data_IF_619643029402
#
_entry.id   IF_619643029402
#
_cell.length_a   1.000
_cell.length_b   1.000
_cell.length_c   1.000
_cell.angle_alpha   90.00
_cell.angle_beta   90.00
_cell.angle_gamma   90.00
#
_symmetry.space_group_name_H-M   'P 1'
#
loop_
_entity.id
_entity.type
_entity.pdbx_description
1 polymer ?
#
# COMPACT_ATOMS: atom_id res chain seq x y z
N UNK A 1 7.86 -15.37 -37.34
CA UNK A 1 7.66 -14.20 -36.35
C UNK A 1 7.28 -14.09 -35.23
N UNK A 2 8.24 -14.37 -33.90
CA UNK A 2 7.29 -14.57 -32.42
C UNK A 2 7.20 -12.72 -32.45
N UNK A 3 5.41 -12.73 -31.74
CA UNK A 3 5.74 -11.31 -31.44
C UNK A 3 5.42 -11.53 -29.80
N UNK A 4 6.09 -10.75 -29.11
CA UNK A 4 6.35 -10.63 -27.87
C UNK A 4 5.49 -8.33 -27.42
N UNK A 5 4.59 -9.41 -27.47
CA UNK A 5 4.18 -8.16 -26.08
C UNK A 5 5.01 -7.79 -25.04
N UNK A 6 5.05 -6.85 -25.18
CA UNK A 6 5.67 -6.09 -24.01
C UNK A 6 4.71 -5.12 -23.85
N UNK A 7 3.84 -4.94 -22.48
CA UNK A 7 3.50 -3.98 -22.38
C UNK A 7 3.79 -3.91 -20.61
N UNK A 8 4.73 -3.17 -20.77
CA UNK A 8 4.61 -2.23 -19.54
C UNK A 8 3.19 -1.47 -19.16
N UNK A 9 2.57 -1.72 -17.94
CA UNK A 9 1.31 -1.69 -17.55
C UNK A 9 1.21 -0.45 -17.22
N UNK A 10 0.41 1.15 -17.78
CA UNK A 10 -0.08 2.05 -17.42
C UNK A 10 -0.58 2.21 -15.73
N UNK A 11 -0.22 1.33 -15.18
CA UNK A 11 -0.70 1.46 -13.40
C UNK A 11 0.04 1.63 -12.78
N UNK A 12 1.89 1.03 -13.11
CA UNK A 12 3.06 1.84 -12.26
C UNK A 12 3.45 2.72 -12.74
N UNK A 13 3.66 4.01 -12.84
CA UNK A 13 4.50 5.12 -12.54
C UNK A 13 5.97 4.78 -11.92
N UNK A 14 6.64 5.08 -12.97
CA UNK A 14 7.91 5.72 -13.31
C UNK A 14 7.72 6.81 -12.89
N UNK A 15 8.72 8.08 -12.19
CA UNK A 15 8.22 9.35 -12.12
C UNK A 15 9.41 9.98 -14.12
N UNK A 16 8.53 10.72 -14.41
CA UNK A 16 8.60 11.29 -15.92
C UNK A 16 9.69 12.48 -15.09
N UNK A 17 10.16 12.67 -14.36
CA UNK A 17 10.80 13.99 -14.14
C UNK A 17 12.73 13.33 -13.74
N UNK A 18 12.74 12.16 -14.67
CA UNK A 18 14.61 11.85 -14.65
C UNK A 18 15.31 12.07 -15.39
N UNK A 19 14.15 13.58 -16.49
CA UNK A 19 15.45 14.19 -17.35
C UNK A 19 14.56 16.12 -17.87
N UNK A 20 14.05 16.42 -17.58
CA UNK A 20 13.51 17.88 -17.07
C UNK A 20 13.63 18.70 -16.66
N UNK A 21 14.54 19.84 -16.94
CA UNK A 21 15.05 20.73 -16.31
C UNK A 21 13.87 21.97 -16.36
N UNK A 22 13.35 21.71 -15.43
CA UNK A 22 12.01 22.84 -14.58
C UNK A 22 13.03 24.08 -13.99
N UNK A 23 12.83 25.22 -15.03
CA UNK A 23 13.43 26.29 -14.36
C UNK A 23 12.90 26.55 -13.18
N UNK A 24 13.49 27.42 -12.05
CA UNK A 24 13.07 27.93 -11.13
C UNK A 24 12.28 29.06 -10.96
N UNK A 25 11.06 28.82 -10.47
CA UNK A 25 9.97 29.91 -10.18
C UNK A 25 10.11 30.24 -8.63
N UNK A 26 10.27 31.45 -8.14
CA UNK A 26 10.29 31.87 -6.88
C UNK A 26 9.53 31.22 -5.82
N UNK A 27 9.93 30.66 -4.79
CA UNK A 27 8.95 30.74 -4.19
C UNK A 27 7.74 31.57 -3.19
N UNK A 28 6.72 31.16 -3.29
CA UNK A 28 5.20 32.07 -3.35
C UNK A 28 4.86 31.62 -1.85
N UNK A 29 4.43 32.68 -1.11
CA UNK A 29 4.58 32.60 0.55
C UNK A 29 3.41 31.62 1.19
N UNK A 30 3.72 31.23 1.99
CA UNK A 30 2.66 30.47 2.60
C UNK A 30 1.17 30.33 3.28
N UNK A 31 0.40 31.09 2.42
CA UNK A 31 -0.96 31.08 2.98
C UNK A 31 -2.40 30.60 2.63
N UNK A 32 -2.55 29.17 1.80
CA UNK A 32 -3.15 28.36 0.88
C UNK A 32 -3.25 27.10 1.17
N UNK A 33 -2.92 26.30 1.91
CA UNK A 33 -2.35 25.38 2.50
C UNK A 33 -3.97 24.41 2.65
N UNK A 34 -4.61 24.07 2.57
CA UNK A 34 -5.84 23.44 2.91
C UNK A 34 -5.30 22.41 3.86
N UNK A 35 -6.40 23.18 4.95
CA UNK A 35 -5.95 21.76 6.71
C UNK A 35 -5.96 20.53 6.39
N UNK A 36 -5.29 20.27 7.46
CA UNK A 36 -5.16 18.42 6.97
C UNK A 36 -6.29 17.91 7.43
N UNK A 37 -7.02 16.59 5.98
CA UNK A 37 -8.02 16.27 6.90
C UNK A 37 -7.87 15.25 7.54
N UNK A 38 -8.74 15.52 8.70
CA UNK A 38 -8.56 14.66 10.07
C UNK A 38 -8.76 13.24 9.72
N UNK A 39 -8.13 12.56 10.80
CA UNK A 39 -7.91 10.95 10.44
C UNK A 39 -8.89 10.37 10.54
N UNK A 40 -9.86 9.46 9.83
CA UNK A 40 -11.26 8.55 9.98
C UNK A 40 -10.87 7.64 10.23
N UNK A 41 -11.18 6.50 10.90
CA UNK A 41 -11.55 4.89 11.09
C UNK A 41 -12.94 4.31 10.03
N UNK A 42 -12.83 3.85 9.20
CA UNK A 42 -13.77 3.12 8.34
C UNK A 42 -14.27 1.78 8.52
N UNK A 43 -15.48 1.48 9.07
CA UNK A 43 -16.01 0.05 9.07
C UNK A 43 -16.46 -0.66 7.85
N UNK A 44 -15.84 -1.45 8.02
CA UNK A 44 -15.45 -2.90 6.90
C UNK A 44 -16.98 -3.24 6.44
N UNK A 45 -18.04 -3.19 6.97
CA UNK A 45 -19.16 -3.50 6.49
C UNK A 45 -19.98 -1.97 5.56
N UNK A 46 -19.76 -1.10 6.06
CA UNK A 46 -19.55 0.16 5.44
C UNK A 46 -18.72 0.31 4.02
N UNK A 47 -17.78 -0.06 4.11
CA UNK A 47 -16.78 -0.23 2.94
C UNK A 47 -16.96 -1.28 1.94
N UNK A 48 -17.49 -2.54 2.51
CA UNK A 48 -17.74 -3.50 1.60
C UNK A 48 -19.64 -3.29 0.67
N UNK A 49 -20.35 -2.44 1.39
CA UNK A 49 -21.55 -2.09 1.06
C UNK A 49 -21.33 -1.13 -0.75
N UNK A 50 -20.23 -0.83 -0.28
CA UNK A 50 -19.94 -0.05 -1.71
C UNK A 50 -19.39 -0.30 -3.00
N UNK A 51 -18.76 -1.89 -2.69
CA UNK A 51 -18.32 -2.52 -3.82
C UNK A 51 -19.72 -2.92 -5.17
N UNK A 52 -19.19 -2.15 -6.32
CA UNK A 52 -19.84 -2.69 -7.07
C UNK A 52 -19.86 -4.50 -7.73
N UNK A 53 -21.02 -4.67 -7.89
CA UNK A 53 -21.67 -5.90 -8.63
C UNK A 53 -20.40 -6.68 -9.22
N UNK A 54 -19.00 -5.72 -10.31
CA UNK A 54 -18.20 -6.39 -10.98
C UNK A 54 -17.06 -5.47 -10.54
N UNK A 55 -15.74 -6.40 -10.33
CA UNK A 55 -14.39 -5.91 -10.40
C UNK A 55 -13.58 -6.26 -11.23
N UNK A 56 -13.34 -5.33 -12.31
CA UNK A 56 -11.99 -5.74 -13.10
C UNK A 56 -10.62 -5.81 -12.49
N UNK A 57 -9.65 -6.45 -12.88
CA UNK A 57 -8.72 -6.51 -11.99
C UNK A 57 -7.38 -7.17 -13.24
N UNK A 58 -6.01 -6.44 -12.88
CA UNK A 58 -4.75 -7.70 -13.05
C UNK A 58 -4.12 -7.71 -12.18
N UNK A 59 -3.08 -8.69 -12.73
CA UNK A 59 -2.44 -9.71 -11.23
C UNK A 59 -0.89 -9.62 -11.46
N UNK A 60 -0.24 -8.98 -10.72
CA UNK A 60 1.34 -8.80 -10.89
C UNK A 60 1.83 -9.46 -10.00
N UNK A 61 2.62 -10.04 -11.09
CA UNK A 61 3.83 -11.05 -10.41
C UNK A 61 5.28 -10.49 -10.13
N UNK A 62 5.44 -10.56 -9.06
CA UNK A 62 6.59 -10.38 -8.57
C UNK A 62 7.38 -11.51 -8.26
N UNK A 63 9.00 -11.17 -8.78
CA UNK A 63 9.70 -12.37 -8.02
C UNK A 63 10.76 -11.53 -7.46
N UNK A 64 11.36 -12.06 -6.98
CA UNK A 64 12.69 -11.69 -5.71
C UNK A 64 14.03 -12.24 -6.13
N UNK A 65 14.94 -11.45 -5.47
CA UNK A 65 16.20 -12.11 -6.20
C UNK A 65 16.35 -13.33 -5.88
N UNK A 66 16.16 -14.23 -4.86
CA UNK A 66 16.87 -15.31 -4.70
C UNK A 66 15.73 -16.13 -5.17
N UNK A 67 14.80 -16.00 -6.26
CA UNK A 67 13.69 -16.40 -6.90
C UNK A 67 12.25 -16.97 -6.35
N UNK A 68 11.66 -16.13 -4.88
CA UNK A 68 10.42 -16.15 -4.92
C UNK A 68 9.41 -15.78 -5.78
N UNK A 69 8.28 -16.31 -5.77
CA UNK A 69 7.39 -15.18 -7.23
C UNK A 69 5.92 -15.51 -5.99
N UNK A 70 5.31 -13.99 -6.13
CA UNK A 70 3.78 -14.05 -5.73
C UNK A 70 3.30 -13.17 -6.75
N UNK A 71 2.18 -13.58 -6.92
CA UNK A 71 0.95 -13.05 -7.34
C UNK A 71 0.19 -12.55 -6.97
N UNK A 72 -0.13 -11.15 -6.89
CA UNK A 72 -0.77 -9.87 -6.22
C UNK A 72 -2.00 -9.70 -7.37
N UNK A 73 -3.49 -10.00 -6.81
CA UNK A 73 -4.22 -9.41 -7.79
C UNK A 73 -4.76 -7.69 -7.19
N UNK A 74 -4.94 -6.75 -8.12
CA UNK A 74 -5.30 -5.34 -8.05
C UNK A 74 -6.92 -4.62 -9.23
N UNK A 75 -6.89 -4.26 -8.51
CA UNK A 75 -8.39 -3.42 -9.13
C UNK A 75 -8.01 -2.58 -9.96
N UNK A 76 -8.27 -2.43 -11.58
CA UNK A 76 -7.71 -1.62 -12.92
C UNK A 76 -8.05 -0.25 -12.41
N UNK A 77 -7.40 0.64 -12.76
CA UNK A 77 -7.60 2.01 -12.70
C UNK A 77 -8.60 2.39 -13.52
N UNK A 78 -8.74 1.85 -14.85
CA UNK A 78 -10.10 2.01 -15.69
C UNK A 78 -11.60 1.93 -14.89
N UNK A 79 -11.50 0.74 -14.14
CA UNK A 79 -12.78 -0.11 -13.27
C UNK A 79 -12.74 1.44 -12.54
N UNK A 80 -12.04 1.96 -11.75
CA UNK A 80 -12.29 2.71 -10.37
C UNK A 80 -12.55 3.72 -10.99
N UNK A 81 -11.88 4.49 -12.56
CA UNK A 81 -12.78 5.39 -13.00
C UNK A 81 -14.05 5.63 -13.53
N UNK A 82 -14.59 4.16 -13.69
CA UNK A 82 -15.84 4.08 -14.02
C UNK A 82 -16.66 3.96 -12.89
N UNK A 83 -16.84 3.43 -11.93
CA UNK A 83 -17.37 3.80 -10.88
C UNK A 83 -17.40 5.19 -10.32
N UNK A 84 -16.90 5.77 -9.70
CA UNK A 84 -16.77 7.49 -9.67
C UNK A 84 -17.40 8.22 -10.59
N UNK A 85 -17.32 7.92 -11.94
CA UNK A 85 -17.97 8.56 -12.80
C UNK A 85 -19.41 7.97 -12.73
N UNK A 86 -19.93 6.43 -12.41
CA UNK A 86 -21.16 6.64 -12.27
C UNK A 86 -21.85 6.65 -11.57
N UNK A 87 -20.99 7.21 -9.84
CA UNK A 87 -21.44 7.62 -8.90
C UNK A 87 -21.49 9.05 -8.53
N UNK A 88 -21.07 9.52 -10.00
CA UNK A 88 -20.72 11.27 -9.92
C UNK A 88 -22.02 11.91 -9.97
N UNK A 89 -22.71 12.20 -9.47
CA UNK A 89 -24.28 13.31 -9.78
C UNK A 89 -23.65 15.23 -9.71
N UNK A 90 -22.81 14.91 -10.59
CA UNK A 90 -22.26 16.67 -10.62
C UNK A 90 -22.61 17.26 -9.62
N UNK A 91 -22.57 17.03 -8.09
CA UNK A 91 -22.06 17.87 -7.31
C UNK A 91 -20.79 18.14 -6.84
N UNK A 92 -19.76 17.16 -7.10
CA UNK A 92 -18.88 16.76 -6.68
C UNK A 92 -17.51 17.46 -7.70
N UNK A 93 -16.69 18.53 -7.12
CA UNK A 93 -15.61 18.87 -8.11
C UNK A 93 -14.34 18.09 -8.17
N UNK A 94 -14.67 17.33 -7.62
CA UNK A 94 -13.14 16.31 -7.16
C UNK A 94 -13.13 14.55 -7.87
N UNK A 95 -14.47 14.19 -8.41
CA UNK A 95 -14.26 12.60 -8.51
C UNK A 95 -12.99 12.23 -9.51
N UNK A 96 -12.45 12.57 -9.90
CA UNK A 96 -11.13 12.47 -10.84
C UNK A 96 -9.53 12.62 -10.58
N UNK A 97 -9.60 13.58 -9.40
CA UNK A 97 -8.31 14.28 -9.27
C UNK A 97 -7.60 12.93 -8.87
N UNK A 98 -6.05 12.86 -9.20
CA UNK A 98 -5.32 11.82 -9.55
C UNK A 98 -5.57 10.87 -9.88
N UNK A 99 -6.66 10.55 -11.15
CA UNK A 99 -6.68 9.49 -12.09
C UNK A 99 -5.99 9.91 -13.75
N UNK A 100 -5.72 11.70 -13.58
CA UNK A 100 -5.17 12.00 -14.49
C UNK A 100 -3.52 11.84 -14.87
N UNK A 101 -2.84 11.52 -16.34
CA UNK A 101 -1.65 11.45 -16.57
C UNK A 101 -0.52 13.14 -15.50
N UNK A 102 -0.99 13.92 -14.88
CA UNK A 102 -0.19 15.06 -15.23
C UNK A 102 0.24 14.29 -13.51
N UNK A 103 1.95 14.86 -13.28
CA UNK A 103 2.48 15.16 -12.31
C UNK A 103 1.71 15.47 -11.06
N UNK A 104 2.41 15.01 -10.08
CA UNK A 104 2.66 14.93 -8.38
C UNK A 104 2.29 16.90 -8.19
N UNK A 105 0.70 17.32 -7.67
CA UNK A 105 0.78 18.43 -7.98
C UNK A 105 0.98 19.09 -6.62
N UNK A 106 1.89 19.99 -6.33
CA UNK A 106 2.20 20.86 -5.40
C UNK A 106 1.45 21.22 -4.54
N UNK A 107 1.09 20.67 -3.07
CA UNK A 107 -0.34 19.94 -2.44
C UNK A 107 -1.23 19.48 -2.52
N UNK A 108 -1.70 19.07 -3.51
CA UNK A 108 -2.53 17.80 -3.54
C UNK A 108 -2.52 16.27 -3.28
N UNK A 109 -2.46 15.54 -2.79
CA UNK A 109 -1.96 13.91 -2.95
C UNK A 109 -3.00 13.25 -3.96
N UNK A 110 -2.32 12.37 -4.85
CA UNK A 110 -2.90 12.23 -6.19
C UNK A 110 -2.53 10.68 -6.32
N UNK A 111 -1.86 10.59 -5.40
CA UNK A 111 -1.07 8.98 -5.43
C UNK A 111 -1.67 7.76 -5.42
N UNK A 112 -2.31 7.52 -4.14
CA UNK A 112 -3.42 6.49 -3.95
C UNK A 112 -4.02 5.42 -4.84
N UNK A 113 -4.27 6.01 -5.63
CA UNK A 113 -4.87 5.06 -6.53
C UNK A 113 -3.42 4.18 -7.91
N UNK A 114 -2.61 5.03 -7.59
CA UNK A 114 -1.55 4.25 -8.80
C UNK A 114 -1.01 3.59 -7.61
N UNK A 115 0.00 2.23 -7.99
CA UNK A 115 1.04 1.86 -7.44
C UNK A 115 2.63 2.30 -7.62
N UNK A 116 3.00 2.96 -7.21
CA UNK A 116 4.89 2.97 -7.03
C UNK A 116 5.26 2.39 -7.02
N UNK A 117 6.71 2.05 -7.72
CA UNK A 117 7.77 1.21 -7.84
C UNK A 117 8.07 1.00 -6.61
N UNK A 118 8.74 1.83 -5.37
CA UNK A 118 9.45 1.50 -4.32
C UNK A 118 7.90 0.32 -3.51
N UNK A 119 6.74 0.08 -3.91
CA UNK A 119 5.92 -0.88 -3.32
C UNK A 119 6.30 -2.56 -3.48
N UNK A 120 6.79 -2.21 -5.18
CA UNK A 120 7.14 -3.70 -5.93
C UNK A 120 8.70 -4.16 -5.24
N UNK A 121 9.64 -3.21 -4.85
CA UNK A 121 10.84 -3.70 -4.27
C UNK A 121 10.41 -4.42 -2.58
N UNK A 122 9.58 -3.13 -1.94
CA UNK A 122 9.31 -3.53 -0.68
C UNK A 122 8.84 -4.81 -0.62
N UNK A 123 7.91 -5.61 -1.93
CA UNK A 123 7.16 -6.87 -1.87
C UNK A 123 8.36 -7.72 -2.00
N UNK A 124 9.65 -7.67 -3.30
CA UNK A 124 10.59 -8.27 -3.32
C UNK A 124 11.21 -8.52 -2.18
N UNK A 125 11.63 -7.42 -1.16
CA UNK A 125 12.13 -7.80 0.02
C UNK A 125 11.47 -8.74 0.93
N UNK A 126 10.07 -8.75 1.23
CA UNK A 126 9.54 -9.51 2.39
C UNK A 126 9.19 -10.72 1.46
N UNK A 127 9.45 -10.90 -0.39
CA UNK A 127 9.54 -12.36 -0.51
C UNK A 127 10.61 -13.03 0.04
N UNK A 128 11.92 -12.17 -0.14
CA UNK A 128 13.42 -12.68 0.14
C UNK A 128 13.78 -13.05 1.71
N UNK A 129 12.90 -12.54 2.33
CA UNK A 129 12.91 -12.06 3.78
C UNK A 129 11.61 -12.87 4.53
N UNK A 130 10.58 -13.39 4.18
CA UNK A 130 9.23 -13.78 4.21
C UNK A 130 9.08 -13.84 5.72
N UNK A 131 8.39 -14.03 6.44
CA UNK A 131 7.05 -13.33 7.95
C UNK A 131 7.60 -14.21 8.92
N UNK A 132 8.86 -15.32 8.40
CA UNK A 132 8.84 -16.56 9.76
C UNK A 132 10.34 -17.01 9.55
N UNK A 133 11.35 -16.28 8.53
CA UNK A 133 12.42 -17.22 9.02
C UNK A 133 13.86 -15.79 8.32
N UNK A 134 13.41 -15.06 7.72
CA UNK A 134 14.76 -13.86 7.34
C UNK A 134 14.55 -12.55 7.47
N UNK A 135 13.06 -12.39 7.70
CA UNK A 135 12.65 -11.25 8.62
C UNK A 135 12.79 -11.27 9.95
N UNK A 136 14.20 -10.90 10.05
CA UNK A 136 14.43 -10.00 11.44
C UNK A 136 14.38 -10.19 12.78
N UNK A 137 14.41 -11.00 13.64
CA UNK A 137 14.53 -11.23 14.93
C UNK A 137 12.87 -11.22 15.48
N UNK A 138 11.82 -10.30 15.44
CA UNK A 138 10.21 -10.83 15.39
C UNK A 138 9.94 -12.28 15.49
N UNK A 139 9.75 -12.81 16.26
CA UNK A 139 9.65 -14.43 16.06
C UNK A 139 8.28 -14.76 15.57
N UNK A 140 7.18 -13.72 15.52
CA UNK A 140 6.18 -13.64 15.38
C UNK A 140 5.68 -12.22 14.54
N UNK A 141 5.30 -11.61 13.69
CA UNK A 141 4.56 -10.35 13.29
C UNK A 141 3.11 -10.80 13.83
N UNK A 142 2.81 -9.91 14.75
CA UNK A 142 1.12 -9.91 15.15
C UNK A 142 0.25 -8.73 14.67
N UNK A 143 1.09 -7.54 14.10
CA UNK A 143 0.52 -6.46 13.70
C UNK A 143 1.27 -5.90 12.61
N UNK A 144 0.59 -5.73 11.55
CA UNK A 144 1.23 -5.15 10.26
C UNK A 144 0.46 -3.80 10.29
N UNK A 145 1.02 -2.91 10.11
CA UNK A 145 0.34 -0.95 9.55
C UNK A 145 0.97 -0.83 8.11
N UNK A 146 0.55 -0.63 7.27
CA UNK A 146 1.18 0.00 6.09
C UNK A 146 0.62 1.33 6.24
N UNK A 147 1.92 2.04 5.74
CA UNK A 147 1.16 3.89 6.03
C UNK A 147 1.44 4.42 4.86
N UNK A 148 0.47 4.97 4.25
CA UNK A 148 0.11 5.54 2.93
C UNK A 148 -0.01 4.51 1.51
N UNK A 149 -0.85 3.35 2.00
CA UNK A 149 -0.70 2.08 1.56
C UNK A 149 -1.39 2.40 0.09
N UNK A 150 -2.37 3.22 -0.46
CA UNK A 150 -2.84 3.01 -1.60
C UNK A 150 -3.38 1.48 -1.97
N UNK A 151 -2.42 0.77 -3.26
CA UNK A 151 -2.96 -0.49 -3.70
C UNK A 151 -2.15 -1.51 -2.56
N UNK A 152 -1.49 -1.38 -1.68
CA UNK A 152 -1.72 -2.09 -0.30
C UNK A 152 -0.98 -3.37 -0.79
N UNK A 153 -0.29 -3.11 -2.20
CA UNK A 153 0.82 -4.83 -1.94
C UNK A 153 1.50 -5.31 -0.97
N UNK A 154 2.55 -4.41 -0.20
CA UNK A 154 3.25 -5.06 0.89
C UNK A 154 2.57 -5.86 1.68
N UNK A 155 1.03 -5.11 1.86
CA UNK A 155 0.52 -5.74 2.65
C UNK A 155 -0.25 -6.89 2.57
N UNK A 156 -0.49 -7.03 1.10
CA UNK A 156 -1.62 -8.04 0.33
C UNK A 156 -0.98 -9.09 0.39
N UNK A 157 0.70 -9.02 0.36
CA UNK A 157 1.80 -10.01 0.79
C UNK A 157 1.18 -10.71 1.66
N UNK A 158 1.05 -10.08 3.02
CA UNK A 158 1.67 -10.61 3.79
C UNK A 158 0.12 -10.81 4.36
N UNK A 159 -0.97 -10.54 4.17
CA UNK A 159 -2.47 -10.84 4.38
C UNK A 159 -2.58 -11.99 3.20
N UNK A 160 -1.83 -12.52 2.06
CA UNK A 160 -2.34 -13.99 1.45
C UNK A 160 -1.65 -14.92 2.06
N UNK A 161 -0.37 -14.69 2.55
CA UNK A 161 0.36 -15.26 3.35
C UNK A 161 -0.01 -15.28 5.02
N UNK A 162 -1.02 -14.91 5.50
CA UNK A 162 -1.52 -15.02 6.59
C UNK A 162 -2.70 -16.06 6.38
N UNK A 163 -4.04 -15.80 5.64
CA UNK A 163 -5.08 -16.45 4.97
C UNK A 163 -4.38 -18.06 4.41
N UNK A 164 -3.25 -18.42 3.78
CA UNK A 164 -2.83 -19.31 3.39
C UNK A 164 -2.37 -20.39 4.23
N UNK A 165 -1.93 -19.82 5.52
CA UNK A 165 -1.01 -20.27 6.80
C UNK A 165 -1.92 -20.43 8.01
N UNK A 166 -3.47 -19.71 7.92
CA UNK A 166 -4.21 -19.52 9.67
C UNK A 166 -3.84 -19.20 10.18
N UNK A 167 -3.15 -17.71 9.90
CA UNK A 167 -2.62 -16.83 10.65
C UNK A 167 -3.32 -15.69 11.05
N UNK A 168 -4.06 -15.78 13.14
CA UNK A 168 -4.47 -14.48 13.26
C UNK A 168 -3.29 -13.48 12.88
N UNK A 169 -3.38 -11.89 12.14
CA UNK A 169 -2.80 -10.90 12.43
C UNK A 169 -3.85 -9.58 12.25
N UNK A 170 -3.57 -8.94 13.00
CA UNK A 170 -3.86 -7.15 13.37
C UNK A 170 -3.56 -7.08 11.35
N UNK A 171 -4.27 -5.89 10.60
CA UNK A 171 -4.14 -5.11 9.75
C UNK A 171 -4.13 -4.00 9.85
N UNK A 172 -3.70 -2.73 10.03
CA UNK A 172 -4.40 -1.58 9.64
C UNK A 172 -3.42 -0.69 8.51
N UNK A 173 -4.33 -0.33 7.71
CA UNK A 173 -3.81 0.16 6.68
C UNK A 173 -4.44 1.84 6.66
N UNK A 174 -3.38 2.75 6.11
CA UNK A 174 -3.73 3.96 6.49
C UNK A 174 -3.31 4.78 4.96
N UNK A 175 -4.61 5.43 4.21
CA UNK A 175 -4.27 6.59 3.59
C UNK A 175 -4.48 7.79 3.64
N UNK A 176 -4.10 8.94 2.51
CA UNK A 176 -4.45 9.90 2.90
C UNK A 176 -5.98 10.24 2.55
N UNK A 177 -6.46 9.52 1.50
CA UNK A 177 -7.72 9.47 0.95
C UNK A 177 -8.68 8.05 1.31
N UNK A 178 -9.76 8.60 1.67
CA UNK A 178 -10.81 8.11 2.10
C UNK A 178 -11.38 6.56 0.61
N UNK A 179 -11.27 7.59 -0.66
CA UNK A 179 -11.64 6.63 -1.96
C UNK A 179 -10.82 5.56 -1.99
N UNK A 180 -9.29 5.91 -1.60
CA UNK A 180 -8.23 4.84 -1.30
C UNK A 180 -8.63 3.67 -0.95
N UNK A 181 -9.39 4.01 0.28
CA UNK A 181 -9.57 2.76 0.91
C UNK A 181 -10.89 1.98 0.38
N UNK A 182 -12.21 2.70 -0.24
CA UNK A 182 -13.04 2.16 -0.57
C UNK A 182 -12.75 1.18 -1.97
N UNK A 183 -12.50 2.11 -2.84
CA UNK A 183 -12.16 1.47 -4.60
C UNK A 183 -11.05 1.07 -4.55
N UNK A 184 -10.22 0.88 -3.95
CA UNK A 184 -8.70 0.25 -4.19
C UNK A 184 -8.17 -0.87 -3.55
N UNK A 185 -7.95 -0.20 -1.77
CA UNK A 185 -7.46 -1.05 -1.01
C UNK A 185 -8.10 -1.98 -0.60
N UNK A 186 -9.33 -1.86 -0.27
CA UNK A 186 -10.35 -2.87 -0.14
C UNK A 186 -10.81 -4.42 -0.83
N UNK A 187 -11.19 -3.52 -2.47
CA UNK A 187 -11.08 -4.43 -3.24
C UNK A 187 -10.07 -5.25 -3.99
N UNK A 188 -8.61 -4.89 -3.63
CA UNK A 188 -7.55 -5.68 -3.61
C UNK A 188 -7.29 -6.74 -2.18
N UNK A 189 -7.83 -6.77 -1.01
CA UNK A 189 -7.89 -7.69 -0.35
C UNK A 189 -9.12 -8.14 -0.31
N UNK A 190 -9.98 -8.28 -1.20
CA UNK A 190 -11.26 -9.25 -1.43
C UNK A 190 -10.23 -10.09 -2.66
N UNK A 191 -9.55 -9.60 -3.88
CA UNK A 191 -9.06 -10.21 -4.82
C UNK A 191 -8.16 -11.03 -4.17
N UNK A 192 -7.33 -10.50 -3.15
CA UNK A 192 -6.05 -11.55 -2.97
C UNK A 192 -6.97 -12.40 -2.18
N UNK A 193 -7.93 -12.53 -1.33
CA UNK A 193 -8.47 -13.57 -0.54
C UNK A 193 -8.98 -14.52 -1.65
N UNK A 194 -9.76 -14.04 -2.77
CA UNK A 194 -10.60 -14.89 -3.76
C UNK A 194 -9.04 -15.79 -4.17
N UNK A 195 -8.61 -15.66 -4.66
CA UNK A 195 -7.13 -15.76 -5.10
C UNK A 195 -6.34 -16.89 -4.41
N UNK A 196 -6.68 -16.91 -3.03
CA UNK A 196 -6.05 -17.73 -2.15
C UNK A 196 -7.49 -19.10 -1.76
N UNK A 197 -8.59 -19.07 -2.74
CA UNK A 197 -9.46 -19.80 -2.24
C UNK A 197 -8.85 -21.71 -2.57
N UNK A 198 -9.31 -22.57 -1.64
CA UNK A 198 -9.13 -24.13 -2.41
C UNK A 198 -9.75 -23.92 -3.51
N UNK A 199 -9.47 -25.47 -4.32
CA UNK A 199 -10.39 -25.77 -5.29
C UNK A 199 -11.85 -26.06 -4.86
N UNK A 200 -12.42 -26.86 -3.43
CA UNK A 200 -13.44 -26.72 -3.25
C UNK A 200 -14.17 -25.46 -2.66
N UNK A 201 -13.67 -24.45 -2.11
CA UNK A 201 -14.21 -23.21 -1.77
C UNK A 201 -14.43 -22.29 -3.24
N UNK A 202 -13.59 -23.05 -4.38
CA UNK A 202 -13.78 -22.22 -5.22
C UNK A 202 -14.91 -22.44 -5.80
N UNK A 203 -15.40 -23.90 -6.30
CA UNK A 203 -16.08 -24.39 -6.31
C UNK A 203 -17.60 -23.92 -6.52
N UNK A 204 -17.40 -24.39 -4.89
CA UNK A 204 -18.76 -23.48 -4.12
C UNK A 204 -19.16 -22.30 -4.41
N UNK A 205 -18.22 -21.51 -4.58
CA UNK A 205 -18.19 -19.80 -4.81
C UNK A 205 -18.99 -19.49 -5.83
N UNK A 206 -18.04 -20.27 -6.98
CA UNK A 206 -17.85 -19.96 -8.45
C UNK A 206 -18.82 -21.04 -9.01
N UNK A 207 -19.32 -21.80 -9.04
CA UNK A 207 -19.66 -22.78 -9.30
C UNK A 207 -19.22 -23.53 -10.98
N UNK A 208 -19.81 -23.36 -11.76
CA UNK A 208 -19.61 -23.96 -13.27
C UNK A 208 -18.64 -22.93 -14.05
N UNK A 209 -17.86 -21.93 -13.44
CA UNK A 209 -17.42 -20.67 -14.05
C UNK A 209 -16.34 -20.47 -13.88
N UNK A 210 -15.50 -21.26 -12.59
CA UNK A 210 -14.47 -21.28 -12.30
C UNK A 210 -14.30 -19.85 -11.52
N UNK A 211 -13.39 -20.38 -10.91
CA UNK A 211 -12.53 -18.95 -9.57
C UNK A 211 -11.46 -18.24 -10.90
N UNK A 212 -11.67 -17.38 -10.85
CA UNK A 212 -11.17 -16.28 -12.42
C UNK A 212 -9.60 -16.11 -11.88
N UNK A 213 -9.48 -15.81 -10.36
CA UNK A 213 -8.66 -15.37 -9.81
C UNK A 213 -7.18 -16.62 -9.68
N UNK A 214 -7.56 -17.72 -9.89
CA UNK A 214 -6.99 -19.06 -10.26
C UNK A 214 -6.43 -19.02 -11.56
N UNK A 215 -6.54 -18.80 -12.72
CA UNK A 215 -6.31 -18.80 -13.51
C UNK A 215 -4.84 -17.73 -13.80
N UNK A 216 -3.94 -18.10 -15.11
CA UNK A 216 -2.81 -17.93 -15.50
C UNK A 216 -3.37 -17.24 -16.42
N UNK A 217 -4.44 -16.06 -16.23
CA UNK A 217 -4.76 -15.06 -17.00
C UNK A 217 -4.45 -13.55 -15.83
N UNK A 218 -3.68 -12.67 -16.76
CA UNK A 218 -3.11 -11.62 -15.94
C UNK A 218 -4.03 -10.69 -15.79
N UNK A 219 -5.68 -10.43 -16.46
CA UNK A 219 -6.80 -9.74 -16.07
C UNK A 219 -7.72 -10.44 -16.15
N UNK A 220 -8.79 -10.15 -15.63
CA UNK A 220 -10.43 -10.89 -15.26
C UNK A 220 -10.89 -9.59 -14.70
N UNK A 221 -12.37 -10.86 -14.80
CA UNK A 221 -13.69 -10.07 -14.13
C UNK A 221 -13.50 -10.84 -13.12
N UNK A 222 -13.90 -10.06 -11.80
CA UNK A 222 -14.66 -11.00 -10.31
C UNK A 222 -16.40 -10.28 -10.60
N UNK A 223 -17.27 -11.13 -10.69
CA UNK A 223 -18.40 -10.69 -10.32
C UNK A 223 -18.58 -11.16 -8.80
N UNK A 224 -19.23 -10.30 -8.13
CA UNK A 224 -19.26 -10.01 -6.51
C UNK A 224 -20.78 -10.59 -6.31
N UNK A 225 -21.09 -11.35 -5.42
CA UNK A 225 -22.05 -11.62 -4.78
C UNK A 225 -21.88 -11.74 -3.01
N UNK A 226 -23.34 -11.95 -2.63
CA UNK A 226 -23.44 -11.46 -1.39
C UNK A 226 -22.86 -12.65 -0.57
N UNK A 227 -22.85 -14.00 -1.10
CA UNK A 227 -22.27 -15.37 -0.94
C UNK A 227 -20.54 -14.98 -0.79
N UNK A 228 -20.02 -14.74 -1.68
CA UNK A 228 -18.52 -14.09 -1.94
C UNK A 228 -18.70 -13.30 -0.46
N UNK A 229 -18.89 -11.91 -0.15
CA UNK A 229 -18.49 -11.07 0.70
C UNK A 229 -18.61 -12.39 2.41
N UNK A 230 -19.99 -12.87 2.60
CA UNK A 230 -20.23 -13.56 3.42
C UNK A 230 -19.18 -14.50 3.78
N UNK A 231 -18.39 -15.07 2.83
CA UNK A 231 -17.80 -16.00 2.56
C UNK A 231 -16.24 -15.47 3.17
N UNK A 232 -15.94 -14.39 2.46
CA UNK A 232 -14.88 -13.56 3.05
C UNK A 232 -14.79 -13.12 4.42
N UNK A 233 -15.60 -12.31 4.81
CA UNK A 233 -15.94 -11.77 6.53
C UNK A 233 -15.67 -13.21 7.01
N UNK A 234 -16.32 -13.92 6.75
CA UNK A 234 -16.33 -15.82 7.51
C UNK A 234 -14.44 -16.31 7.95
N UNK A 235 -13.97 -16.11 6.59
CA UNK A 235 -13.07 -16.71 6.67
C UNK A 235 -11.89 -15.64 8.10
N UNK A 236 -12.17 -14.46 7.31
CA UNK A 236 -11.44 -12.66 8.36
C UNK A 236 -11.62 -13.75 9.42
N UNK A 237 -12.80 -13.49 10.09
CA UNK A 237 -13.15 -14.18 11.59
C UNK A 237 -12.68 -15.44 11.90
N UNK A 238 -12.66 -16.56 11.26
CA UNK A 238 -12.20 -17.88 11.46
C UNK A 238 -11.00 -17.93 11.88
N UNK A 239 -9.74 -17.02 11.04
CA UNK A 239 -8.34 -17.20 10.80
C UNK A 239 -8.11 -16.10 11.92
N UNK A 240 -8.99 -15.32 12.61
CA UNK A 240 -8.39 -14.17 13.47
C UNK A 240 -7.91 -13.19 12.70
N UNK A 241 -7.61 -13.19 11.48
CA UNK A 241 -7.64 -11.70 10.59
C UNK A 241 -8.27 -10.85 11.31
N UNK A 242 -7.95 -9.43 11.51
CA UNK A 242 -8.65 -8.28 11.62
C UNK A 242 -8.21 -6.95 11.05
N UNK A 243 -9.11 -6.19 10.24
CA UNK A 243 -8.55 -5.02 9.27
C UNK A 243 -9.29 -3.75 10.27
N UNK A 244 -8.08 -2.72 10.39
CA UNK A 244 -8.66 -1.08 10.24
C UNK A 244 -8.75 -0.38 9.38
N UNK A 245 -9.25 0.36 8.86
CA UNK A 245 -8.93 1.04 7.93
C UNK A 245 -8.89 2.94 8.09
N UNK A 246 -8.03 3.05 8.05
CA UNK A 246 -7.94 5.24 8.38
C UNK A 246 -7.68 5.65 7.01
N UNK A 247 -8.85 6.92 6.60
CA UNK A 247 -7.88 7.93 5.77
C UNK A 247 -8.09 9.04 6.63
N UNK A 248 -7.18 9.95 6.28
CA UNK A 248 -6.86 11.32 6.46
C UNK A 248 -5.05 11.83 6.96
N UNK A 249 -4.93 12.36 7.34
CA UNK A 249 -3.87 13.08 8.05
C UNK A 249 -3.15 11.67 9.36
N UNK A 250 -1.68 11.79 9.12
CA UNK A 250 -1.42 11.02 10.15
C UNK A 250 -1.13 11.94 11.31
N UNK A 251 -1.19 13.20 11.08
CA UNK A 251 -1.61 14.49 12.62
C UNK A 251 -2.92 15.29 12.47
N UNK A 252 -2.94 15.24 13.63
CA UNK A 252 -2.39 15.16 15.03
C UNK A 252 -2.30 13.49 15.51
N UNK A 253 -0.66 13.33 16.05
CA UNK A 253 -0.42 11.91 16.01
C UNK A 253 -1.73 11.17 17.04
N UNK A 254 -1.83 11.98 18.38
CA UNK A 254 -2.57 11.29 19.52
C UNK A 254 -3.83 10.29 18.87
N UNK A 255 -4.38 11.84 18.14
CA UNK A 255 -5.33 11.13 17.13
C UNK A 255 -5.64 9.49 16.51
N UNK A 256 -4.12 9.53 15.89
CA UNK A 256 -4.03 8.38 14.57
C UNK A 256 -3.32 7.27 16.09
N UNK A 257 -2.87 7.52 17.11
CA UNK A 257 -2.72 6.78 17.99
C UNK A 257 -4.37 5.97 19.02
N UNK A 258 -5.10 6.59 18.62
CA UNK A 258 -6.34 6.34 19.33
C UNK A 258 -6.85 4.99 18.25
N UNK A 259 -6.77 5.35 16.84
CA UNK A 259 -7.53 4.72 15.91
C UNK A 259 -6.90 3.74 15.57
N UNK A 260 -5.11 3.40 15.99
CA UNK A 260 -4.55 2.26 15.82
C UNK A 260 -4.75 1.69 16.84
N UNK A 261 -4.94 0.05 16.90
CA UNK A 261 -4.89 -0.64 17.58
C UNK A 261 -3.15 -1.41 18.41
N UNK A 262 -2.91 -1.35 19.70
CA UNK A 262 -1.73 -1.85 19.92
C UNK A 262 -1.90 -2.11 21.54
N UNK A 263 -1.11 -3.15 21.65
CA UNK A 263 -0.98 -3.98 23.53
C UNK A 263 0.52 -3.84 23.19
N UNK A 264 0.94 -3.45 24.61
CA UNK A 264 2.83 -4.10 25.02
C UNK A 264 3.24 -5.59 24.16
N UNK A 265 1.85 -6.18 24.22
CA UNK A 265 2.80 -7.37 23.74
C UNK A 265 2.21 -7.72 22.45
N UNK A 266 1.75 -7.08 21.47
CA UNK A 266 1.70 -6.93 20.21
C UNK A 266 3.79 -6.78 19.33
N UNK A 267 3.78 -7.75 18.58
CA UNK A 267 5.10 -7.87 17.48
C UNK A 267 4.49 -6.66 16.52
N UNK A 268 4.42 -5.37 16.41
CA UNK A 268 4.04 -4.23 15.30
C UNK A 268 5.49 -4.54 14.19
N UNK A 269 4.62 -4.44 12.99
CA UNK A 269 5.85 -4.32 11.33
C UNK A 269 4.80 -3.34 11.25
N UNK A 270 5.77 -2.34 10.48
CA UNK A 270 4.86 -0.66 9.78
C UNK A 270 6.05 -1.08 8.59
N UNK A 271 5.06 -0.86 7.60
CA UNK A 271 5.72 -0.82 6.33
C UNK A 271 5.23 0.92 5.21
N UNK A 272 6.13 1.62 4.88
CA UNK A 272 6.15 2.48 4.57
C UNK A 272 6.54 2.63 2.46
N UNK A 273 6.16 3.00 1.91
CA UNK A 273 6.38 2.82 0.32
C UNK A 273 5.96 4.40 -0.22
N UNK A 274 7.67 5.15 -0.41
CA UNK A 274 7.05 6.51 -1.07
C UNK A 274 6.79 7.16 -0.19
N UNK A 275 6.91 7.43 1.28
CA UNK A 275 5.75 8.32 2.30
C UNK A 275 6.92 9.55 2.78
N UNK A 276 8.08 9.71 2.13
CA UNK A 276 9.22 10.51 2.83
C UNK A 276 9.39 11.90 1.78
N UNK A 277 8.45 11.56 0.55
CA UNK A 277 8.89 12.61 -0.68
C UNK A 277 8.64 14.17 -0.38
N UNK A 278 8.75 14.72 0.77
CA UNK A 278 8.74 16.35 0.81
C UNK A 278 9.07 16.14 2.47
N UNK A 279 9.43 17.60 2.66
CA UNK A 279 9.95 17.58 4.46
C UNK A 279 8.87 17.33 5.08
N UNK A 280 8.00 18.00 4.83
CA UNK A 280 6.30 17.95 5.85
C UNK A 280 5.81 15.86 5.77
N UNK A 281 5.57 15.46 4.91
CA UNK A 281 5.49 14.01 4.94
C UNK A 281 6.40 13.38 6.11
N UNK A 282 7.61 13.61 5.44
CA UNK A 282 8.97 13.07 6.14
C UNK A 282 8.53 13.17 7.25
N UNK A 283 8.53 14.35 7.63
CA UNK A 283 8.48 14.94 9.61
C UNK A 283 7.24 13.95 9.77
N UNK A 284 5.69 14.22 9.41
CA UNK A 284 5.11 13.44 9.51
C UNK A 284 4.72 12.35 9.96
N UNK A 285 5.49 11.72 8.89
CA UNK A 285 5.54 9.87 8.70
C UNK A 285 6.59 9.70 9.98
N UNK A 286 7.75 10.44 10.28
CA UNK A 286 8.58 9.46 11.26
C UNK A 286 7.97 10.13 12.65
N UNK A 287 7.20 11.13 12.91
CA UNK A 287 6.59 11.06 13.80
C UNK A 287 5.58 10.10 14.59
N UNK A 288 4.50 9.86 13.64
CA UNK A 288 3.76 8.90 13.48
C UNK A 288 4.75 7.25 13.78
N UNK A 289 5.76 6.92 12.90
CA UNK A 289 6.63 5.38 13.24
C UNK A 289 7.23 5.59 14.31
N UNK A 290 7.02 6.49 14.92
CA UNK A 290 7.97 6.41 16.40
C UNK A 290 7.24 6.62 17.46
N UNK A 291 6.06 7.03 17.21
CA UNK A 291 4.96 6.97 18.33
C UNK A 291 4.60 5.66 17.89
N UNK A 292 4.12 5.15 17.31
CA UNK A 292 3.48 3.60 16.91
C UNK A 292 4.34 2.70 17.58
N UNK A 293 5.51 2.72 16.86
CA UNK A 293 6.75 1.69 17.70
C UNK A 293 6.73 1.99 19.04
N UNK A 294 6.65 3.41 19.67
CA UNK A 294 6.54 3.17 21.49
C UNK A 294 5.92 2.74 22.37
N UNK A 295 4.76 2.28 21.30
CA UNK A 295 3.78 1.65 22.42
C UNK A 295 3.70 -0.02 22.34
N UNK A 296 4.62 -0.66 21.98
CA UNK A 296 5.39 -1.78 21.79
C UNK A 296 6.00 -2.14 22.04
N UNK A 297 6.37 -3.45 22.33
CA UNK A 297 7.94 -3.84 22.95
C UNK A 297 8.63 -4.15 22.09
N UNK A 298 8.29 -4.50 20.79
CA UNK A 298 8.86 -4.79 19.21
C UNK A 298 8.15 -4.42 18.54
N UNK A 299 8.47 -3.44 17.76
CA UNK A 299 8.21 -2.36 16.41
C UNK A 299 9.38 -2.32 16.02
N UNK A 300 9.09 -2.34 14.15
CA UNK A 300 10.22 -2.51 13.25
C UNK A 300 9.13 -1.77 12.44
N UNK A 301 10.02 -0.72 11.74
CA UNK A 301 9.34 -0.03 10.31
C UNK A 301 10.32 -0.77 9.41
N UNK A 302 10.23 -1.07 7.84
CA UNK A 302 10.50 -0.83 6.80
C UNK A 302 9.91 0.10 5.65
N UNK A 303 11.04 0.76 5.15
CA UNK A 303 10.54 1.79 4.34
C UNK A 303 11.19 1.66 3.14
N UNK A 304 10.32 1.98 2.06
CA UNK A 304 11.01 1.69 0.93
C UNK A 304 10.84 3.03 -0.08
N UNK A 305 11.68 3.98 -0.47
CA UNK A 305 12.12 5.14 -1.04
C UNK A 305 12.59 5.38 -1.80
N UNK A 306 13.03 6.42 -2.44
CA UNK A 306 13.81 7.18 -3.72
C UNK A 306 14.81 7.56 -2.62
N UNK A 307 15.68 7.83 -3.12
CA UNK A 307 17.17 8.20 -2.40
C UNK A 307 16.96 10.22 -2.29
N UNK A 308 16.35 10.34 -3.15
CA UNK A 308 16.63 11.76 -3.69
C UNK A 308 15.03 11.75 -4.25
N UNK A 309 13.81 12.86 -3.48
CA UNK A 309 12.68 13.46 -4.37
C UNK A 309 12.83 14.78 -4.98
N UNK A 310 13.02 15.29 -6.78
CA UNK A 310 13.70 16.25 -6.99
C UNK A 310 12.44 16.94 -7.37
N UNK A 311 12.40 18.36 -6.90
CA UNK A 311 11.37 19.29 -7.04
C UNK A 311 10.31 19.14 -5.48
N UNK A 312 9.80 18.47 -4.74
CA UNK A 312 9.47 18.06 -3.69
C UNK A 312 10.30 17.93 -2.16
N UNK A 313 11.81 17.60 -2.39
CA UNK A 313 13.04 18.21 -1.41
C UNK A 313 13.02 17.04 -0.62
N UNK A 314 12.46 15.50 -0.59
CA UNK A 314 12.26 14.48 0.45
C UNK A 314 13.91 13.10 0.41
N UNK A 315 14.24 13.44 1.11
CA UNK A 315 15.49 11.97 0.77
C UNK A 315 15.54 11.18 1.93
N UNK A 316 15.86 10.12 1.53
CA UNK A 316 17.11 9.21 2.77
C UNK A 316 17.65 9.75 4.08
N UNK A 317 18.25 10.85 3.42
CA UNK A 317 19.58 11.00 3.81
C UNK A 317 18.97 11.83 5.26
N UNK A 318 17.44 12.68 4.63
CA UNK A 318 16.99 13.83 5.55
C UNK A 318 16.14 12.73 6.59
N UNK A 319 15.50 11.84 5.82
CA UNK A 319 14.61 10.66 6.66
C UNK A 319 15.73 10.32 7.68
N UNK A 320 16.65 9.58 7.73
CA UNK A 320 17.55 8.64 8.85
C UNK A 320 17.96 9.86 10.15
N UNK A 321 17.88 11.22 9.73
CA UNK A 321 18.50 12.28 10.50
C UNK A 321 17.03 12.80 11.13
N UNK A 322 16.23 12.84 10.92
CA UNK A 322 15.15 12.73 11.41
C UNK A 322 14.71 11.98 12.10
N UNK A 323 14.56 10.70 12.19
CA UNK A 323 14.78 9.37 12.66
C UNK A 323 16.08 9.41 14.03
N UNK A 324 17.08 9.94 13.22
CA UNK A 324 18.19 10.06 14.92
C UNK A 324 17.69 11.16 15.63
N UNK A 325 17.10 11.92 15.79
CA UNK A 325 16.67 13.05 16.18
C UNK A 325 15.53 12.82 17.54
N UNK A 326 14.67 11.56 17.11
CA UNK A 326 13.98 11.09 17.58
C UNK A 326 14.15 9.87 18.02
N UNK A 327 15.39 9.67 18.46
CA UNK A 327 15.90 8.27 19.34
C UNK A 327 15.68 7.26 18.55
N UNK A 328 15.55 7.28 17.20
CA UNK A 328 15.88 6.02 16.16
C UNK A 328 16.94 5.11 15.77
N UNK A 329 17.31 4.47 15.27
CA UNK A 329 18.54 3.99 14.02
C UNK A 329 17.46 3.24 13.03
N UNK A 330 18.19 4.39 12.02
CA UNK A 330 17.57 4.19 10.66
C UNK A 330 18.89 3.40 9.71
N UNK A 331 18.53 2.31 9.18
CA UNK A 331 19.66 1.66 8.85
C UNK A 331 19.28 1.62 7.34
N UNK A 332 20.28 1.41 6.63
CA UNK A 332 19.86 1.22 4.87
C UNK A 332 19.92 -0.44 4.46
N UNK A 333 19.67 -0.84 4.29
CA UNK A 333 19.55 -2.17 3.66
C UNK A 333 20.08 -2.63 2.65
N UNK A 334 21.10 -3.44 2.31
CA UNK A 334 21.45 -4.47 1.25
C UNK A 334 20.72 -4.68 0.51
N UNK A 335 20.00 -4.44 -0.39
CA UNK A 335 19.61 -5.97 -1.10
C UNK A 335 19.75 -5.36 -2.76
N UNK A 336 19.30 -6.40 -3.45
CA UNK A 336 19.93 -6.49 -4.85
C UNK A 336 18.88 -6.55 -5.67
N UNK A 337 17.49 -6.29 -5.22
CA UNK A 337 16.37 -6.13 -5.89
C UNK A 337 15.59 -4.91 -6.47
N UNK A 338 16.87 -4.17 -5.78
CA UNK A 338 16.89 -2.48 -6.12
C UNK A 338 16.58 -1.99 -7.63
N UNK A 339 15.72 -1.19 -7.81
CA UNK A 339 16.59 -0.34 -9.00
C UNK A 339 17.66 0.94 -8.97
N UNK A 340 18.62 0.21 -9.54
CA UNK A 340 20.14 1.03 -9.12
C UNK A 340 20.37 1.88 -10.11
N UNK A 341 19.01 2.35 -10.46
CA UNK A 341 18.82 4.23 -11.77
C UNK A 341 19.65 3.66 -12.94
N UNK A 342 20.05 2.24 -13.00
CA UNK A 342 20.44 2.09 -14.81
C UNK A 342 19.70 2.63 -15.80
N UNK A 343 18.50 2.69 -15.66
CA UNK A 343 17.29 2.44 -16.49
C UNK A 343 17.00 4.30 -16.72
N UNK A 344 17.61 5.28 -16.07
CA UNK A 344 17.19 6.72 -16.15
C UNK A 344 16.90 7.22 -14.98
N UNK A 345 16.20 5.84 -13.83
CA UNK A 345 15.43 5.85 -12.80
C UNK A 345 16.47 6.97 -11.50
N UNK A 346 15.67 7.60 -10.64
CA UNK A 346 16.02 7.88 -9.09
C UNK A 346 16.84 6.64 -8.15
N UNK A 347 18.09 6.18 -8.04
CA UNK A 347 18.54 4.80 -7.05
C UNK A 347 16.75 5.30 -6.33
N UNK A 348 16.86 3.75 -5.66
CA UNK A 348 16.31 3.38 -4.32
C UNK A 348 16.74 2.91 -3.37
N UNK A 349 16.13 2.90 -2.24
CA UNK A 349 16.69 2.60 -1.27
C UNK A 349 15.54 1.95 0.24
N UNK A 350 16.04 0.61 0.80
CA UNK A 350 15.35 0.54 1.76
C UNK A 350 16.04 0.67 3.40
N UNK A 351 14.98 1.08 3.85
CA UNK A 351 15.64 1.65 4.97
C UNK A 351 14.77 0.82 6.27
N UNK A 352 15.45 0.09 7.12
CA UNK A 352 14.78 -0.59 8.56
C UNK A 352 14.73 0.72 9.48
N UNK A 353 13.83 1.04 10.37
CA UNK A 353 14.13 1.99 11.47
C UNK A 353 13.20 1.03 12.66
N UNK A 354 14.41 1.04 13.57
CA UNK A 354 13.94 0.25 15.22
C UNK A 354 14.47 1.28 16.48
N UNK A 355 13.78 1.30 17.31
CA UNK A 355 14.19 1.99 18.68
C UNK A 355 15.00 1.96 19.49
N UNK A 356 16.41 2.78 19.86
CA UNK A 356 17.66 2.17 20.44
C UNK A 356 17.19 1.20 21.57
#
# INVERSE_FOLDING_TARGET
MAFSFGFSGDDIEEDPNDVQDQGQQPATTDSDVPPPIPAKTHDLDELLSTLPDKLSYSTVSITSPKGFTARLPRRELFDVRLQLMAEDDGSSQTPLTGLDDSDLRQNVYEGGYKTWECSLDLVRYLLDRGPRKDLDDLMRVGHVIEMGCGSALPSLLLFQYAVKNQLGIYFTLTDYNADVMRLVTLPNLLLTWVGTLSAGDSQTLFSETGNPLLEQEENGELYITPEILSAFKRVMNETGITMTFISGSWTPIDALLEMVPSSPDLNTFILGSETIYSPASLTAFTDAIVALMGRVKTGKTMVAAKRVYFGVGGSVDGFREACAQRGCVAYEMEFEGLGDGSDGGVRRCLVEVQMY
#
